data_IF_691135441275
#
_entry.id   IF_691135441275
#
_cell.length_a   1.000
_cell.length_b   1.000
_cell.length_c   1.000
_cell.angle_alpha   90.00
_cell.angle_beta   90.00
_cell.angle_gamma   90.00
#
_symmetry.space_group_name_H-M   'P 1'
#
loop_
_entity.id
_entity.type
_entity.pdbx_description
1 polymer ?
#
# COMPACT_ATOMS: atom_id res chain seq x y z
N UNK A 1 6.79 15.84 -15.45
CA UNK A 1 5.63 15.01 -15.26
C UNK A 1 6.14 14.19 -16.86
N UNK A 2 5.90 13.20 -16.40
CA UNK A 2 5.86 11.94 -17.24
C UNK A 2 4.27 11.43 -17.62
N UNK A 3 3.92 11.32 -18.04
CA UNK A 3 2.23 10.86 -18.22
C UNK A 3 2.25 9.48 -19.67
N UNK A 4 2.00 8.70 -19.27
CA UNK A 4 2.23 7.16 -19.19
C UNK A 4 0.29 6.78 -19.65
N UNK A 5 -0.56 7.60 -21.00
CA UNK A 5 -1.81 7.23 -20.88
C UNK A 5 -2.06 7.41 -22.27
N UNK A 6 -3.24 6.43 -22.60
CA UNK A 6 -3.63 6.54 -24.14
C UNK A 6 -4.52 8.22 -24.41
N UNK A 7 -3.87 8.68 -24.70
CA UNK A 7 -4.98 10.19 -25.33
C UNK A 7 -5.89 10.13 -26.44
N UNK A 8 -6.03 8.39 -27.16
CA UNK A 8 -6.76 8.43 -28.18
C UNK A 8 -7.83 7.42 -27.22
N UNK A 9 -7.83 7.11 -26.09
CA UNK A 9 -9.23 5.96 -25.60
C UNK A 9 -9.80 7.00 -25.14
N UNK A 10 -11.17 6.51 -25.49
CA UNK A 10 -12.77 7.04 -25.01
C UNK A 10 -12.62 7.40 -23.49
N UNK A 11 -11.93 7.04 -22.63
CA UNK A 11 -12.00 6.88 -21.50
C UNK A 11 -10.28 6.98 -20.91
N UNK A 12 -9.38 7.77 -20.94
CA UNK A 12 -7.99 7.43 -20.62
C UNK A 12 -7.84 7.27 -19.08
N UNK A 13 -8.43 7.58 -18.31
CA UNK A 13 -8.41 7.66 -16.63
C UNK A 13 -9.50 6.64 -16.33
N UNK A 14 -9.43 5.65 -15.23
CA UNK A 14 -10.38 5.18 -14.55
C UNK A 14 -11.31 6.00 -13.84
N UNK A 15 -12.32 5.45 -14.16
CA UNK A 15 -13.23 5.96 -13.13
C UNK A 15 -14.01 4.94 -11.90
N UNK A 16 -14.10 5.70 -10.80
CA UNK A 16 -14.57 4.77 -9.49
C UNK A 16 -15.57 5.83 -9.00
N UNK A 17 -17.23 5.21 -8.87
CA UNK A 17 -18.24 5.99 -8.04
C UNK A 17 -17.97 5.02 -6.48
N UNK A 18 -17.60 5.55 -5.63
CA UNK A 18 -18.01 5.15 -4.29
C UNK A 18 -19.31 5.12 -3.44
N UNK A 19 -20.03 3.94 -3.44
CA UNK A 19 -21.46 4.33 -2.35
C UNK A 19 -21.60 3.41 -0.79
N UNK A 20 -21.62 4.58 -0.26
CA UNK A 20 -21.61 4.57 0.94
C UNK A 20 -22.70 4.14 1.95
N UNK A 21 -22.96 2.47 2.34
CA UNK A 21 -23.81 2.06 2.56
C UNK A 21 -23.53 1.54 3.99
N UNK A 22 -24.60 1.79 5.02
CA UNK A 22 -24.62 1.50 6.49
C UNK A 22 -23.30 0.84 7.17
N UNK A 23 -22.28 2.27 7.11
CA UNK A 23 -20.78 2.06 7.53
C UNK A 23 -19.80 1.16 6.59
N UNK A 24 -20.39 0.69 5.58
CA UNK A 24 -19.36 0.04 4.72
C UNK A 24 -19.38 0.76 3.19
N UNK A 25 -18.24 0.84 2.12
CA UNK A 25 -19.04 1.42 1.28
C UNK A 25 -18.69 -0.07 -0.49
N UNK A 26 -18.77 0.39 -1.23
CA UNK A 26 -19.50 -0.22 -2.26
C UNK A 26 -17.98 0.60 -3.44
N UNK A 27 -17.78 -0.13 -4.52
CA UNK A 27 -17.52 0.52 -5.87
C UNK A 27 -17.91 0.39 -7.09
N UNK A 28 -17.95 1.35 -7.83
CA UNK A 28 -19.01 1.02 -9.24
C UNK A 28 -17.32 1.41 -10.10
N UNK A 29 -16.65 0.83 -10.59
CA UNK A 29 -15.71 1.32 -11.39
C UNK A 29 -15.88 0.69 -12.99
N UNK A 30 -15.25 2.09 -13.82
CA UNK A 30 -15.05 1.87 -14.90
C UNK A 30 -14.09 1.91 -15.40
N UNK A 31 -13.39 1.14 -16.24
CA UNK A 31 -11.50 1.28 -16.70
C UNK A 31 -12.05 1.12 -18.13
N UNK A 32 -11.36 1.21 -19.37
CA UNK A 32 -11.41 0.95 -20.38
C UNK A 32 -9.96 -0.46 -20.10
N UNK A 33 -10.44 -2.02 -21.19
CA UNK A 33 -9.84 -2.64 -20.91
C UNK A 33 -8.36 -2.69 -21.36
N UNK A 34 -7.20 -2.86 -20.47
CA UNK A 34 -5.59 -2.45 -21.07
C UNK A 34 -5.27 -3.78 -21.93
N UNK A 35 -5.75 -4.20 -23.07
CA UNK A 35 -5.01 -5.12 -24.08
C UNK A 35 -3.62 -5.43 -24.10
N UNK A 36 -2.42 -4.10 -23.51
CA UNK A 36 -1.55 -3.79 -24.27
C UNK A 36 -0.87 -3.22 -23.07
N UNK A 37 0.68 -3.66 -22.92
CA UNK A 37 1.38 -2.76 -22.37
C UNK A 37 1.34 -1.70 -22.51
N UNK A 38 1.22 -0.19 -22.51
CA UNK A 38 1.68 0.81 -23.39
C UNK A 38 2.88 1.53 -23.10
N UNK A 39 3.68 0.58 -22.24
CA UNK A 39 5.01 1.06 -22.10
C UNK A 39 6.13 0.22 -22.54
N UNK A 40 7.16 0.45 -23.08
CA UNK A 40 8.38 -0.69 -23.03
C UNK A 40 9.34 -1.32 -22.02
N UNK A 41 9.48 -2.31 -21.60
CA UNK A 41 10.24 -2.55 -19.92
C UNK A 41 10.92 -1.56 -19.89
N UNK A 42 11.91 -1.65 -21.03
CA UNK A 42 13.38 -0.24 -21.27
C UNK A 42 12.45 1.06 -20.83
N UNK A 43 11.00 1.43 -21.24
CA UNK A 43 10.30 2.71 -20.62
C UNK A 43 10.34 2.74 -19.60
N UNK A 44 9.77 1.73 -18.67
CA UNK A 44 9.74 1.40 -17.22
C UNK A 44 10.81 1.03 -16.79
N UNK A 45 11.46 0.73 -16.91
CA UNK A 45 13.22 0.66 -16.59
C UNK A 45 13.14 2.27 -16.32
N UNK A 46 13.57 3.05 -17.23
CA UNK A 46 14.56 4.15 -17.62
C UNK A 46 13.63 4.86 -16.45
N UNK A 47 12.56 4.81 -16.30
CA UNK A 47 11.83 5.88 -15.43
C UNK A 47 11.89 5.26 -13.89
N UNK A 48 12.07 4.64 -13.48
CA UNK A 48 12.65 4.15 -12.23
C UNK A 48 13.57 4.16 -12.11
N UNK A 49 14.81 4.03 -13.06
CA UNK A 49 16.23 3.50 -12.86
C UNK A 49 16.99 4.71 -11.49
N UNK A 50 17.13 4.13 -10.64
CA UNK A 50 18.24 5.35 -9.82
C UNK A 50 16.99 5.52 -8.44
N UNK A 51 15.85 5.25 -8.40
CA UNK A 51 14.81 5.29 -7.25
C UNK A 51 15.66 4.46 -7.03
N UNK A 52 15.52 5.47 -5.32
CA UNK A 52 15.31 4.55 -3.55
C UNK A 52 14.22 3.64 -3.25
N UNK A 53 13.22 4.01 -4.15
CA UNK A 53 11.69 3.55 -4.08
C UNK A 53 11.13 3.21 -4.91
N UNK A 54 10.20 2.54 -5.27
CA UNK A 54 9.20 2.41 -6.36
C UNK A 54 7.96 1.92 -6.27
N UNK A 55 6.66 1.79 -6.74
CA UNK A 55 5.88 1.05 -6.56
C UNK A 55 5.96 -0.31 -7.43
N UNK A 56 5.50 -1.79 -7.07
CA UNK A 56 5.18 -2.67 -7.88
C UNK A 56 4.31 -2.49 -9.41
N UNK A 57 5.05 -2.66 -10.58
CA UNK A 57 3.80 -2.96 -11.70
C UNK A 57 3.84 -4.47 -11.83
N UNK A 58 2.72 -4.94 -11.75
CA UNK A 58 2.63 -6.20 -11.92
C UNK A 58 2.62 -7.23 -13.02
N UNK A 59 2.46 -6.02 -14.18
CA UNK A 59 2.67 -6.10 -15.56
C UNK A 59 4.48 -6.27 -16.45
N UNK A 60 4.78 -6.34 -15.32
CA UNK A 60 6.49 -5.76 -15.59
C UNK A 60 7.48 -6.51 -14.21
N UNK A 61 7.08 -7.72 -14.46
CA UNK A 61 7.74 -8.47 -13.06
C UNK A 61 9.27 -8.47 -13.71
N UNK A 62 9.93 -8.69 -14.47
CA UNK A 62 11.23 -8.78 -14.78
C UNK A 62 12.34 -7.52 -14.33
N UNK A 63 11.60 -6.34 -15.04
CA UNK A 63 11.88 -4.84 -14.84
C UNK A 63 11.96 -4.64 -13.00
N UNK A 64 10.59 -4.93 -11.93
CA UNK A 64 10.94 -4.97 -10.77
C UNK A 64 11.72 -5.96 -10.59
N UNK A 65 12.20 -6.93 -10.99
CA UNK A 65 13.31 -8.02 -10.50
C UNK A 65 14.49 -6.87 -10.74
N UNK A 66 14.68 -6.45 -11.82
CA UNK A 66 15.91 -5.88 -12.11
C UNK A 66 16.19 -4.35 -11.33
N UNK A 67 15.57 -3.54 -10.81
CA UNK A 67 15.44 -2.55 -9.97
C UNK A 67 15.65 -3.12 -8.60
N UNK A 68 14.94 -3.72 -8.16
CA UNK A 68 15.30 -4.77 -7.04
C UNK A 68 16.72 -4.92 -6.84
N UNK A 69 17.43 -5.55 -7.67
CA UNK A 69 18.76 -6.08 -7.65
C UNK A 69 19.09 -5.15 -7.63
N UNK A 70 19.10 -3.67 -8.03
CA UNK A 70 20.13 -2.71 -8.35
C UNK A 70 19.78 -1.50 -6.88
N UNK A 71 19.03 -2.15 -5.97
CA UNK A 71 18.58 -1.64 -4.34
C UNK A 71 17.80 -0.68 -4.68
N UNK A 72 16.88 -0.59 -5.41
CA UNK A 72 15.75 0.12 -5.30
C UNK A 72 14.75 -0.38 -4.44
N UNK A 73 14.24 -0.63 -3.21
CA UNK A 73 12.83 -0.75 -2.38
C UNK A 73 11.94 -1.12 -3.59
N UNK A 74 10.92 -1.99 -3.21
CA UNK A 74 9.80 -2.14 -4.37
C UNK A 74 8.79 -2.12 -3.27
N UNK A 75 7.05 -1.53 -3.35
CA UNK A 75 6.54 -1.62 -2.92
C UNK A 75 5.16 -1.82 -3.54
N UNK A 76 4.28 -2.89 -2.75
CA UNK A 76 3.40 -3.01 -3.63
C UNK A 76 2.20 -3.29 -2.85
N UNK A 77 0.88 -2.76 -2.96
CA UNK A 77 -0.43 -2.77 -2.72
C UNK A 77 -1.20 -3.49 -3.75
N UNK A 78 -2.26 -4.65 -3.14
CA UNK A 78 -3.32 -5.06 -4.00
C UNK A 78 -4.21 -5.17 -5.04
N UNK A 79 -5.27 -4.27 -3.74
CA UNK A 79 -6.39 -3.81 -3.49
C UNK A 79 -7.27 -4.91 -3.73
N UNK A 80 -8.70 -4.81 -3.53
CA UNK A 80 -9.36 -5.74 -3.12
C UNK A 80 -9.73 -6.59 -4.91
N UNK A 81 -9.87 -7.89 -4.72
CA UNK A 81 -10.31 -8.69 -6.09
C UNK A 81 -11.17 -9.89 -5.63
N UNK A 82 -12.19 -10.34 -6.17
CA UNK A 82 -13.00 -11.90 -5.73
C UNK A 82 -11.85 -12.85 -6.18
N UNK A 83 -10.96 -13.08 -6.93
CA UNK A 83 -9.79 -13.88 -7.32
C UNK A 83 -8.58 -13.76 -6.50
N UNK A 84 -8.52 -12.95 -5.73
CA UNK A 84 -7.09 -12.54 -5.04
C UNK A 84 -6.74 -13.80 -3.98
N UNK A 85 -5.48 -14.16 -4.54
CA UNK A 85 -5.03 -15.32 -3.95
C UNK A 85 -2.86 -15.46 -4.45
N UNK A 86 -2.87 -15.85 -3.27
CA UNK A 86 -1.24 -15.76 -3.07
C UNK A 86 -0.71 -16.64 -4.33
N UNK A 87 -0.72 -17.45 -4.58
CA UNK A 87 -0.87 -17.92 -6.19
C UNK A 87 -0.81 -17.45 -7.30
N UNK A 88 -1.67 -16.41 -7.22
CA UNK A 88 -1.50 -15.05 -8.97
C UNK A 88 -0.76 -13.90 -8.09
N UNK A 89 -0.80 -13.53 -6.99
CA UNK A 89 0.26 -12.65 -6.92
C UNK A 89 1.56 -13.28 -6.89
N UNK A 90 1.89 -14.08 -6.19
CA UNK A 90 3.48 -14.91 -6.13
C UNK A 90 4.62 -14.42 -7.00
N UNK A 91 3.95 -14.68 -8.69
CA UNK A 91 4.96 -14.19 -9.48
C UNK A 91 5.30 -12.59 -9.64
N UNK A 92 4.73 -11.41 -8.93
CA UNK A 92 5.01 -10.73 -8.31
C UNK A 92 5.82 -10.22 -6.91
N UNK A 93 5.16 -10.94 -6.00
CA UNK A 93 5.68 -10.99 -4.44
C UNK A 93 7.02 -11.58 -4.75
N UNK A 94 7.75 -11.98 -5.30
CA UNK A 94 9.19 -12.94 -5.24
C UNK A 94 9.99 -11.39 -5.46
N UNK A 95 9.32 -10.16 -6.20
CA UNK A 95 9.81 -9.09 -6.21
C UNK A 95 10.05 -7.74 -5.66
N UNK A 96 9.00 -8.07 -4.89
CA UNK A 96 8.39 -6.84 -3.83
C UNK A 96 9.31 -6.88 -2.62
N UNK A 97 9.66 -6.00 -1.74
CA UNK A 97 10.32 -5.54 -0.23
C UNK A 97 8.87 -5.05 0.46
N UNK A 98 8.07 -4.64 0.44
CA UNK A 98 6.92 -4.19 1.03
C UNK A 98 5.51 -4.16 0.43
N UNK A 99 4.70 -5.09 1.23
CA UNK A 99 3.61 -5.30 0.88
C UNK A 99 2.64 -5.26 1.96
N UNK A 100 1.60 -4.60 1.48
CA UNK A 100 0.36 -3.52 2.22
C UNK A 100 -0.97 -3.96 2.26
N UNK A 101 -1.11 -5.16 2.20
CA UNK A 101 -2.57 -5.38 2.21
C UNK A 101 -3.60 -4.42 3.69
N UNK A 102 -4.87 -4.85 3.37
CA UNK A 102 -5.82 -5.17 4.65
C UNK A 102 -5.68 -6.17 5.44
N UNK A 103 -6.66 -5.93 6.61
CA UNK A 103 -6.63 -7.01 7.27
C UNK A 103 -7.78 -8.63 6.66
N UNK A 104 -8.90 -8.17 5.75
CA UNK A 104 -9.47 -8.77 4.73
C UNK A 104 -8.89 -9.27 3.61
N UNK A 105 -7.93 -8.82 2.61
CA UNK A 105 -7.05 -8.96 1.86
C UNK A 105 -5.86 -10.35 2.31
N UNK A 106 -5.53 -9.93 3.69
CA UNK A 106 -4.55 -10.59 4.68
C UNK A 106 -4.99 -12.08 4.41
N UNK A 107 -6.29 -12.12 5.17
CA UNK A 107 -7.05 -13.32 5.72
C UNK A 107 -7.31 -14.05 4.85
N UNK A 108 -7.77 -13.31 3.40
CA UNK A 108 -8.56 -14.17 2.12
C UNK A 108 -7.27 -14.28 1.22
N UNK A 109 -6.19 -14.28 0.98
CA UNK A 109 -4.86 -14.35 0.41
C UNK A 109 -4.32 -15.88 1.15
N UNK A 110 -4.31 -15.82 2.86
CA UNK A 110 -3.54 -16.87 3.01
C UNK A 110 -4.58 -17.93 3.07
N UNK A 111 -6.11 -17.25 3.58
CA UNK A 111 -6.90 -18.38 3.50
C UNK A 111 -7.08 -18.88 4.88
N UNK A 112 -6.57 -18.10 6.40
CA UNK A 112 -6.23 -18.31 7.45
C UNK A 112 -7.39 -17.14 8.02
N UNK A 113 -7.69 -17.46 9.79
CA UNK A 113 -8.90 -16.91 10.59
C UNK A 113 -8.02 -15.62 11.59
N UNK A 114 -6.91 -15.99 11.43
CA UNK A 114 -5.89 -15.11 12.51
C UNK A 114 -5.15 -14.11 12.30
N UNK A 115 -4.95 -13.22 12.35
CA UNK A 115 -4.57 -12.04 11.64
C UNK A 115 -2.75 -12.43 11.79
N UNK A 116 -2.30 -12.51 12.84
CA UNK A 116 -0.88 -13.08 13.01
C UNK A 116 -0.35 -14.06 12.38
N UNK A 117 -1.00 -15.14 11.90
CA UNK A 117 -0.77 -16.04 11.11
C UNK A 117 -0.69 -15.81 9.65
N UNK A 118 -1.39 -14.95 9.35
CA UNK A 118 -1.68 -14.43 8.11
C UNK A 118 -0.54 -13.45 7.70
N UNK A 119 0.18 -12.39 8.89
CA UNK A 119 1.21 -11.88 8.30
C UNK A 119 2.73 -12.80 8.34
N UNK A 120 2.59 -13.52 9.37
CA UNK A 120 3.67 -14.77 9.55
C UNK A 120 3.52 -15.75 7.93
N UNK A 121 2.72 -16.05 7.48
CA UNK A 121 2.80 -16.61 5.75
C UNK A 121 3.34 -15.54 5.02
N UNK A 122 2.85 -14.70 4.92
CA UNK A 122 3.25 -13.72 4.05
C UNK A 122 4.80 -13.02 4.27
N UNK A 123 4.86 -13.12 5.49
CA UNK A 123 6.54 -12.80 5.38
C UNK A 123 7.52 -14.04 5.06
N UNK A 124 7.06 -15.16 4.00
CA UNK A 124 7.66 -16.07 3.67
C UNK A 124 7.72 -15.69 1.88
N UNK A 125 6.49 -14.57 1.35
CA UNK A 125 6.48 -13.48 0.20
C UNK A 125 7.48 -12.73 0.20
N UNK A 126 7.35 -11.72 1.32
CA UNK A 126 8.02 -11.02 1.28
C UNK A 126 8.44 -10.48 2.82
N UNK A 127 9.71 -9.52 2.14
CA UNK A 127 10.46 -8.88 3.70
C UNK A 127 9.87 -8.31 4.39
N UNK A 128 8.65 -7.53 4.34
CA UNK A 128 7.70 -6.09 5.55
C UNK A 128 6.70 -6.51 4.48
N UNK A 129 5.98 -7.71 5.04
CA UNK A 129 4.38 -7.48 5.25
C UNK A 129 3.92 -6.48 6.75
N UNK A 130 3.40 -5.83 6.03
CA UNK A 130 2.35 -4.70 6.81
C UNK A 130 1.40 -4.29 6.47
N UNK A 131 0.58 -5.32 7.48
CA UNK A 131 -1.05 -4.94 7.28
C UNK A 131 -1.99 -3.91 8.17
N UNK A 132 -2.83 -3.27 7.29
CA UNK A 132 -3.72 -2.17 7.91
C UNK A 132 -4.90 -3.14 8.66
N UNK A 133 -5.00 -3.08 10.54
CA UNK A 133 -6.06 -3.58 11.05
C UNK A 133 -7.13 -2.27 11.37
N UNK A 134 -7.47 -1.40 11.01
CA UNK A 134 -7.68 -0.64 10.89
C UNK A 134 -7.92 0.48 12.23
N UNK A 135 -8.80 0.88 13.01
CA UNK A 135 -8.84 1.56 13.98
C UNK A 135 -7.65 0.79 15.00
N UNK A 136 -7.17 -0.16 15.26
CA UNK A 136 -6.18 -1.16 15.50
C UNK A 136 -4.68 -0.46 15.53
N UNK A 137 -4.85 0.06 14.09
CA UNK A 137 -3.31 0.64 13.39
C UNK A 137 -2.94 -0.77 12.68
N UNK A 138 -1.44 -1.47 12.59
CA UNK A 138 -0.94 -1.75 11.70
C UNK A 138 -0.06 -2.75 12.44
N UNK A 139 -0.08 -3.80 11.41
CA UNK A 139 0.92 -5.47 12.34
C UNK A 139 1.33 -5.56 11.05
N UNK A 140 2.85 -6.56 11.54
CA UNK A 140 3.91 -7.15 10.47
C UNK A 140 4.88 -7.78 11.60
N UNK A 141 5.27 -8.70 10.90
CA UNK A 141 5.84 -9.87 11.13
C UNK A 141 7.64 -9.72 10.81
N UNK A 142 8.65 -9.76 12.01
CA UNK A 142 10.08 -9.01 11.89
C UNK A 142 10.63 -10.53 12.60
N UNK A 143 11.89 -10.63 12.74
CA UNK A 143 12.43 -11.52 13.53
C UNK A 143 11.82 -12.35 14.53
N UNK A 144 10.91 -13.49 13.62
CA UNK A 144 10.08 -14.32 13.57
C UNK A 144 9.20 -13.63 14.91
N UNK A 145 8.65 -12.41 15.08
CA UNK A 145 7.65 -12.08 15.69
C UNK A 145 6.78 -11.60 15.08
N UNK A 146 5.77 -11.32 15.77
CA UNK A 146 4.36 -10.45 15.71
C UNK A 146 4.59 -9.32 16.13
N UNK A 147 4.88 -8.18 15.07
CA UNK A 147 5.12 -7.04 15.40
C UNK A 147 3.62 -6.11 15.33
N UNK A 148 3.42 -5.46 16.27
CA UNK A 148 2.12 -4.78 16.25
C UNK A 148 2.55 -3.10 16.55
N UNK A 149 1.48 -2.29 16.39
CA UNK A 149 1.68 -0.85 16.26
C UNK A 149 0.60 -0.42 16.42
N UNK A 150 -0.19 0.13 17.71
CA UNK A 150 -1.46 0.90 17.85
C UNK A 150 -1.52 2.60 17.22
N UNK A 151 -2.71 2.42 16.80
CA UNK A 151 -2.62 4.02 16.44
C UNK A 151 -2.32 5.46 17.38
N UNK A 152 -1.69 6.72 17.22
CA UNK A 152 -0.98 6.95 18.00
C UNK A 152 -2.43 7.88 19.03
N UNK A 153 -3.56 8.06 18.77
CA UNK A 153 -4.70 8.31 19.26
C UNK A 153 -5.57 7.97 18.39
N UNK A 154 -7.17 8.15 18.80
CA UNK A 154 -8.24 8.21 18.13
C UNK A 154 -8.56 9.09 17.28
N UNK A 155 -8.65 8.92 15.98
CA UNK A 155 -9.16 9.55 15.14
C UNK A 155 -10.66 9.98 13.98
N UNK A 156 -11.34 10.74 14.82
CA UNK A 156 -12.61 11.12 14.49
C UNK A 156 -12.64 10.67 12.71
N UNK A 157 -13.25 9.65 12.37
CA UNK A 157 -13.02 9.05 10.75
C UNK A 157 -14.72 9.49 10.30
N UNK A 158 -14.31 10.21 9.32
CA UNK A 158 -15.49 11.08 8.52
C UNK A 158 -15.62 9.81 7.64
N UNK A 159 -14.58 9.75 6.77
CA UNK A 159 -14.28 8.98 5.31
C UNK A 159 -13.00 8.51 5.18
N UNK A 160 -13.31 7.22 5.10
CA UNK A 160 -11.54 6.32 5.10
C UNK A 160 -11.42 5.63 3.59
N UNK A 161 -12.13 6.15 3.03
CA UNK A 161 -11.43 6.35 1.33
C UNK A 161 -10.50 7.43 1.29
N UNK A 162 -9.25 6.11 0.70
CA UNK A 162 -7.67 6.44 0.72
C UNK A 162 -7.44 6.58 1.77
N UNK A 163 -7.36 6.25 2.85
CA UNK A 163 -6.50 5.52 4.46
C UNK A 163 -5.71 4.84 3.74
N UNK A 164 -6.19 3.59 3.18
CA UNK A 164 -4.93 2.47 2.42
C UNK A 164 -3.69 3.16 2.00
N UNK A 165 -3.86 3.78 0.60
CA UNK A 165 -2.97 4.99 -0.04
C UNK A 165 -2.00 6.26 1.10
N UNK A 166 -2.88 6.62 1.75
CA UNK A 166 -2.06 7.36 2.48
C UNK A 166 -1.33 6.73 3.87
N UNK A 167 -1.59 5.68 4.39
CA UNK A 167 -0.92 4.59 5.17
C UNK A 167 0.26 4.40 4.57
N UNK A 168 -0.01 3.67 2.95
CA UNK A 168 1.44 3.33 2.02
C UNK A 168 2.52 4.99 2.11
N UNK A 169 1.93 5.67 2.12
CA UNK A 169 2.70 6.78 1.60
C UNK A 169 3.53 7.25 3.28
N UNK A 170 2.94 7.09 4.31
CA UNK A 170 3.91 6.90 5.46
C UNK A 170 4.72 6.07 5.80
N UNK A 171 4.60 4.91 5.03
CA UNK A 171 5.46 3.78 4.67
C UNK A 171 6.92 3.97 3.99
N UNK A 172 6.10 4.57 2.94
CA UNK A 172 6.94 5.03 1.65
C UNK A 172 7.94 5.85 2.52
N UNK A 173 7.25 6.97 3.36
CA UNK A 173 8.02 8.48 3.98
C UNK A 173 8.83 7.69 4.61
N UNK A 174 9.05 6.77 5.63
CA UNK A 174 9.90 6.58 6.62
C UNK A 174 11.20 5.64 6.44
N UNK A 175 10.64 5.10 5.07
CA UNK A 175 11.58 3.49 4.49
C UNK A 175 12.81 4.81 3.74
N UNK A 176 11.63 5.76 3.26
CA UNK A 176 12.87 6.56 2.59
C UNK A 176 14.19 7.60 2.97
N UNK A 177 13.44 7.65 4.35
CA UNK A 177 14.36 8.09 5.69
C UNK A 177 15.19 7.20 6.34
N UNK A 178 15.37 6.00 5.49
CA UNK A 178 15.88 4.81 6.47
C UNK A 178 15.54 4.51 8.12
N UNK A 179 14.17 4.54 7.93
CA UNK A 179 14.02 4.69 9.77
C UNK A 179 13.50 2.84 9.93
N UNK A 180 13.35 2.54 10.77
CA UNK A 180 12.94 1.39 11.33
C UNK A 180 11.88 1.11 11.01
N UNK A 181 11.84 -0.08 10.54
CA UNK A 181 10.21 -1.10 10.60
C UNK A 181 9.26 -0.06 11.34
N UNK A 182 8.91 -0.01 12.90
CA UNK A 182 8.22 0.23 13.79
C UNK A 182 8.31 2.15 13.64
N UNK A 183 9.08 2.80 13.35
CA UNK A 183 8.83 4.13 13.53
C UNK A 183 8.54 4.85 11.51
N UNK A 184 8.61 3.54 10.66
CA UNK A 184 7.80 3.36 9.23
C UNK A 184 5.88 3.07 9.46
N UNK A 185 5.96 2.01 10.36
CA UNK A 185 4.61 1.66 10.88
C UNK A 185 3.94 3.09 11.58
N UNK A 186 4.62 3.34 12.53
CA UNK A 186 3.74 4.70 13.57
C UNK A 186 3.65 5.96 12.58
N UNK A 187 4.47 6.61 11.78
CA UNK A 187 4.02 7.56 10.70
C UNK A 187 3.05 6.83 9.68
N UNK A 188 3.15 5.58 9.34
CA UNK A 188 1.86 5.25 8.30
C UNK A 188 0.83 5.06 9.31
N UNK A 189 0.29 5.05 10.03
CA UNK A 189 -0.67 5.16 11.29
C UNK A 189 -1.42 6.40 11.03
N UNK A 190 -0.33 7.09 11.27
CA UNK A 190 -0.54 9.14 11.68
C UNK A 190 -1.34 8.86 10.09
N UNK A 191 -0.36 9.35 9.12
CA UNK A 191 -0.91 9.07 7.66
C UNK A 191 -2.61 8.66 7.39
N UNK A 192 -2.50 7.31 7.61
CA UNK A 192 -3.92 6.57 7.70
C UNK A 192 -5.16 7.47 8.10
N UNK A 193 -4.57 7.24 9.14
CA UNK A 193 -5.77 7.31 10.51
C UNK A 193 -6.43 9.41 10.31
N UNK A 194 -5.02 10.20 10.30
CA UNK A 194 -5.74 11.45 9.84
C UNK A 194 -6.62 11.69 8.30
N UNK A 195 -6.04 11.37 7.46
CA UNK A 195 -6.60 10.88 6.12
C UNK A 195 -8.35 10.84 6.33
N UNK A 196 -8.46 10.00 6.82
CA UNK A 196 -10.22 9.61 7.50
C UNK A 196 -10.91 10.89 8.15
N UNK A 197 -10.31 12.30 8.47
CA UNK A 197 -10.76 12.88 9.10
C UNK A 197 -11.44 14.16 8.18
N UNK A 198 -11.58 13.56 6.82
CA UNK A 198 -12.19 14.41 6.11
C UNK A 198 -12.79 13.88 5.33
N UNK A 199 -13.51 14.58 4.20
CA UNK A 199 -13.95 13.82 3.14
C UNK A 199 -12.95 13.87 1.70
N UNK A 200 -13.14 12.63 0.88
CA UNK A 200 -12.24 12.35 0.04
C UNK A 200 -11.10 12.31 0.28
N UNK A 201 -10.02 11.35 -0.57
CA UNK A 201 -8.35 11.08 -0.49
C UNK A 201 -7.50 11.69 -0.17
N UNK A 202 -7.50 13.54 -0.66
CA UNK A 202 -6.75 14.28 -0.68
C UNK A 202 -6.97 15.34 0.45
N UNK A 203 -7.77 15.41 0.55
CA UNK A 203 -7.96 16.73 1.57
C UNK A 203 -7.76 16.92 2.57
N UNK A 204 -7.40 15.85 3.26
CA UNK A 204 -7.14 15.58 4.77
C UNK A 204 -5.68 15.32 4.85
N UNK A 205 -4.58 15.94 4.05
CA UNK A 205 -3.67 16.35 3.51
C UNK A 205 -2.60 16.48 4.76
N UNK A 206 -1.70 15.69 5.18
CA UNK A 206 -1.23 16.49 6.16
C UNK A 206 0.20 16.63 6.19
N UNK A 207 0.71 18.12 6.51
CA UNK A 207 2.22 18.64 6.55
C UNK A 207 2.85 17.98 7.41
N UNK A 208 4.47 17.37 6.99
CA UNK A 208 5.23 17.05 7.32
C UNK A 208 5.33 17.73 9.41
N UNK A 209 5.29 18.56 9.58
CA UNK A 209 5.28 18.97 11.48
C UNK A 209 3.92 18.74 12.03
N UNK A 210 2.66 18.40 11.52
CA UNK A 210 2.25 18.04 11.91
C UNK A 210 2.14 16.30 11.91
N UNK A 211 2.21 15.57 10.92
CA UNK A 211 2.62 14.11 10.96
C UNK A 211 3.94 14.00 12.05
N UNK A 212 4.25 14.78 12.13
CA UNK A 212 5.60 14.80 13.20
C UNK A 212 5.57 14.59 15.14
N UNK A 213 4.30 15.87 14.74
CA UNK A 213 3.46 16.07 16.16
C UNK A 213 3.02 14.34 16.88
N UNK A 214 1.77 14.07 15.46
CA UNK A 214 1.58 12.84 16.47
C UNK A 214 2.76 11.57 15.59
N UNK A 215 3.63 11.66 15.62
CA UNK A 215 4.31 10.72 15.80
C UNK A 215 4.84 10.42 16.76
N UNK A 216 5.45 11.82 17.90
CA UNK A 216 5.76 11.72 19.37
C UNK A 216 4.35 12.06 20.10
N UNK A 217 3.31 11.26 19.69
CA UNK A 217 2.12 10.71 21.06
C UNK A 217 2.76 9.21 20.89
N UNK A 218 3.23 8.54 20.30
CA UNK A 218 4.13 7.16 20.90
C UNK A 218 4.96 7.40 21.87
N UNK A 219 4.92 5.94 22.75
CA UNK A 219 5.65 6.15 23.59
C UNK A 219 7.34 5.53 22.70
N UNK A 220 8.29 6.24 23.35
CA UNK A 220 9.61 5.84 23.58
C UNK A 220 9.95 5.24 23.42
#
# INVERSE_FOLDING_TARGET
>A
YTNFYDETAPSPVAVSTAISMHGDRSFISFANPIDQKYCSEEQVYNFFHGSKLCFALAEYPEVMKKLRGEGTLIVYDTGWSDDLSLEKLAPILQHVDIFTPNDKEALKLTGVTEIDLAVEILARYVKYPVVTVGKNGSISYQNKQVVQVAMPCEFAAIDTTGAGDNFMAGLVYGFYHDWDLVKCMQMANVLGGYSTTQFGCYKAGISEEIALKYLNLYPR
#
